data_IF_782129052242
#
_entry.id   IF_782129052242
#
_cell.length_a   1.000
_cell.length_b   1.000
_cell.length_c   1.000
_cell.angle_alpha   90.00
_cell.angle_beta   90.00
_cell.angle_gamma   90.00
#
_symmetry.space_group_name_H-M   'P 1'
#
loop_
_entity.id
_entity.type
_entity.pdbx_description
1 polymer ?
#
# COMPACT_ATOMS: atom_id res chain seq x y z
N UNK A 1 62.75 2.36 33.25
CA UNK A 1 61.63 1.41 33.44
C UNK A 1 60.80 1.63 32.38
N UNK A 2 61.01 0.39 31.42
CA UNK A 2 59.99 -0.01 30.76
C UNK A 2 59.18 -1.09 30.53
N UNK A 3 57.77 -0.86 31.23
CA UNK A 3 57.04 -1.98 31.68
C UNK A 3 56.60 -2.32 30.33
N UNK A 4 56.63 -3.80 30.00
CA UNK A 4 56.06 -4.68 28.67
C UNK A 4 55.05 -4.57 29.55
N UNK A 5 54.05 -4.21 28.25
CA UNK A 5 52.23 -4.35 28.42
C UNK A 5 52.26 -5.96 27.81
N UNK A 6 51.63 -6.59 28.57
CA UNK A 6 51.53 -8.22 28.14
C UNK A 6 50.48 -8.53 27.41
N UNK A 7 50.39 -9.39 26.59
CA UNK A 7 49.81 -9.52 25.29
C UNK A 7 48.89 -10.45 25.64
N UNK A 8 47.92 -10.97 27.02
CA UNK A 8 47.21 -11.87 27.73
C UNK A 8 46.08 -12.15 27.47
N UNK A 9 45.45 -10.64 26.90
CA UNK A 9 44.52 -10.27 26.80
C UNK A 9 43.68 -10.09 25.83
N UNK A 10 43.49 -11.13 24.77
CA UNK A 10 43.16 -11.22 23.51
C UNK A 10 41.77 -11.93 23.60
N UNK A 11 40.74 -11.62 23.22
CA UNK A 11 39.44 -12.11 23.34
C UNK A 11 39.59 -13.32 22.21
N UNK A 12 39.25 -14.36 23.07
CA UNK A 12 39.13 -15.66 21.97
C UNK A 12 37.75 -15.70 21.56
N UNK A 13 37.06 -16.20 20.75
CA UNK A 13 36.13 -16.32 20.06
C UNK A 13 35.31 -17.64 21.25
N UNK A 14 34.26 -17.71 21.32
CA UNK A 14 33.84 -18.55 22.42
C UNK A 14 32.72 -19.57 21.29
N UNK A 15 32.80 -19.48 20.16
CA UNK A 15 32.41 -20.28 19.41
C UNK A 15 32.90 -21.68 19.52
N UNK A 16 32.14 -22.64 19.43
CA UNK A 16 31.91 -24.04 19.93
C UNK A 16 32.86 -24.50 18.29
N UNK A 17 34.17 -25.24 18.25
CA UNK A 17 34.89 -25.57 17.08
C UNK A 17 34.57 -26.48 16.32
N UNK A 18 33.86 -27.39 16.64
CA UNK A 18 32.73 -28.26 15.66
C UNK A 18 31.39 -27.78 15.70
N UNK A 19 30.91 -27.23 14.98
CA UNK A 19 29.05 -27.59 14.36
C UNK A 19 28.58 -28.39 13.94
N UNK A 20 28.58 -29.72 14.66
CA UNK A 20 27.79 -30.51 13.77
C UNK A 20 26.58 -30.01 12.99
N UNK A 21 25.55 -29.42 13.35
CA UNK A 21 24.63 -28.93 12.52
C UNK A 21 24.89 -27.94 11.03
N UNK A 22 25.89 -27.51 11.04
CA UNK A 22 26.39 -26.88 9.37
C UNK A 22 25.97 -27.14 8.90
N UNK A 23 24.97 -26.52 8.38
CA UNK A 23 24.38 -26.69 6.36
C UNK A 23 25.50 -26.46 5.94
N UNK A 24 25.76 -27.99 5.19
CA UNK A 24 26.41 -28.09 4.04
C UNK A 24 26.96 -27.18 2.66
N UNK A 25 28.26 -27.24 2.82
CA UNK A 25 28.69 -25.96 2.10
C UNK A 25 27.83 -25.44 0.66
N UNK A 26 27.48 -26.92 0.04
CA UNK A 26 26.55 -27.25 -1.56
C UNK A 26 25.61 -26.57 -1.17
N UNK A 27 24.85 -26.84 0.06
CA UNK A 27 23.53 -26.36 0.20
C UNK A 27 23.49 -24.71 0.32
N UNK A 28 24.51 -24.25 0.91
CA UNK A 28 24.92 -22.64 1.32
C UNK A 28 24.46 -22.19 0.01
N UNK A 29 25.63 -22.73 -1.38
CA UNK A 29 26.16 -22.65 -2.68
C UNK A 29 24.72 -22.50 -3.62
N UNK A 30 23.44 -23.69 -3.40
CA UNK A 30 22.32 -23.42 -3.99
C UNK A 30 21.54 -22.60 -3.61
N UNK A 31 21.27 -21.87 -2.36
CA UNK A 31 20.69 -21.37 -1.68
C UNK A 31 20.56 -19.73 -2.19
N UNK A 32 22.45 -19.49 -2.41
CA UNK A 32 22.86 -18.46 -2.58
C UNK A 32 22.66 -18.09 -4.40
N UNK A 33 23.22 -18.97 -5.03
CA UNK A 33 22.98 -19.28 -6.70
C UNK A 33 21.16 -19.07 -6.71
N UNK A 34 19.94 -19.39 -6.28
CA UNK A 34 18.88 -19.37 -6.64
C UNK A 34 18.29 -17.86 -6.39
N UNK A 35 18.92 -17.24 -4.91
CA UNK A 35 18.85 -15.62 -4.32
C UNK A 35 19.27 -14.75 -5.57
N UNK A 36 20.47 -15.49 -6.18
CA UNK A 36 21.05 -14.40 -7.25
C UNK A 36 19.82 -14.50 -8.48
N UNK A 37 19.59 -15.52 -8.86
CA UNK A 37 18.46 -15.55 -10.05
C UNK A 37 17.23 -15.07 -9.71
N UNK A 38 16.88 -14.98 -8.37
CA UNK A 38 15.84 -14.32 -7.85
C UNK A 38 15.71 -13.44 -6.72
N UNK A 39 16.15 -12.10 -6.90
CA UNK A 39 17.03 -11.24 -5.97
C UNK A 39 15.31 -10.68 -5.33
N UNK A 40 14.61 -11.09 -5.14
CA UNK A 40 13.38 -10.88 -4.71
C UNK A 40 12.60 -11.92 -3.75
N UNK A 41 13.58 -12.79 -3.99
CA UNK A 41 12.37 -14.22 -3.35
C UNK A 41 13.40 -14.40 -1.97
N UNK A 42 12.13 -14.58 -1.03
CA UNK A 42 12.74 -14.79 0.66
C UNK A 42 12.66 -16.36 0.83
N UNK A 43 12.92 -16.70 2.12
CA UNK A 43 13.47 -17.97 2.11
C UNK A 43 11.70 -18.57 2.28
N UNK A 44 10.70 -18.43 2.21
CA UNK A 44 9.09 -18.58 2.07
C UNK A 44 8.86 -18.98 0.93
N UNK A 45 9.79 -18.38 -0.16
CA UNK A 45 10.01 -18.76 -1.98
C UNK A 45 10.76 -19.34 -1.82
N UNK A 46 11.85 -19.26 -1.92
CA UNK A 46 13.04 -20.33 -1.71
C UNK A 46 13.14 -21.94 -1.53
N UNK A 47 12.38 -21.92 -0.60
CA UNK A 47 12.34 -23.92 0.30
C UNK A 47 11.22 -24.56 -0.73
N UNK A 48 10.15 -24.30 -1.25
CA UNK A 48 9.26 -24.52 -1.55
C UNK A 48 9.90 -25.06 -3.03
N UNK A 49 10.63 -24.26 -3.80
CA UNK A 49 11.38 -24.66 -4.88
C UNK A 49 12.87 -25.43 -4.78
N UNK A 50 13.98 -24.88 -3.75
CA UNK A 50 14.32 -25.77 -3.44
C UNK A 50 14.00 -27.75 -3.35
N UNK A 51 12.68 -27.81 -2.49
CA UNK A 51 11.93 -29.58 -2.34
C UNK A 51 11.45 -29.50 -3.61
N UNK A 52 10.90 -28.97 -4.62
CA UNK A 52 10.88 -29.20 -5.97
C UNK A 52 12.06 -29.70 -6.76
N UNK A 53 12.86 -28.94 -7.03
CA UNK A 53 13.61 -28.87 -8.18
C UNK A 53 14.70 -30.40 -7.40
N UNK A 54 15.26 -30.29 -6.07
CA UNK A 54 16.28 -30.94 -5.57
C UNK A 54 15.32 -32.19 -4.56
N UNK A 55 14.41 -32.67 -4.89
CA UNK A 55 13.73 -33.74 -4.16
C UNK A 55 14.82 -34.82 -3.37
N UNK A 56 15.48 -35.03 -4.21
CA UNK A 56 16.67 -36.10 -3.83
C UNK A 56 17.07 -35.74 -2.51
N UNK A 57 17.67 -34.20 -2.24
CA UNK A 57 18.28 -33.85 -0.94
C UNK A 57 18.07 -33.70 0.08
N UNK A 58 18.35 -35.28 1.01
CA UNK A 58 18.05 -35.47 2.32
C UNK A 58 17.54 -34.49 3.26
N UNK A 59 18.21 -33.17 3.53
CA UNK A 59 17.85 -32.59 4.58
C UNK A 59 17.55 -30.91 3.66
N UNK A 60 16.58 -30.45 3.41
CA UNK A 60 16.27 -29.06 3.04
C UNK A 60 16.17 -28.18 4.16
N UNK A 61 17.21 -27.08 3.99
CA UNK A 61 17.12 -26.46 5.41
C UNK A 61 15.82 -25.55 5.61
N UNK A 62 15.25 -25.26 7.33
CA UNK A 62 14.35 -24.47 7.70
C UNK A 62 13.83 -23.05 7.11
N UNK A 63 13.09 -22.81 6.63
CA UNK A 63 13.13 -21.11 6.26
C UNK A 63 13.62 -20.33 7.26
N UNK A 64 13.51 -20.81 8.24
CA UNK A 64 14.86 -19.63 9.53
C UNK A 64 16.00 -20.51 9.31
N UNK A 65 16.71 -21.11 8.36
CA UNK A 65 17.96 -21.64 8.47
C UNK A 65 18.58 -20.64 7.16
N UNK A 66 17.59 -20.54 5.87
CA UNK A 66 17.64 -20.45 4.52
C UNK A 66 17.81 -18.70 4.68
N UNK A 67 16.78 -18.25 5.86
CA UNK A 67 16.74 -16.78 6.08
C UNK A 67 18.51 -16.42 6.87
N UNK A 68 19.05 -17.07 7.69
CA UNK A 68 20.12 -17.16 8.32
C UNK A 68 21.29 -16.72 7.65
N UNK A 69 21.13 -17.92 6.17
CA UNK A 69 22.23 -18.28 5.56
C UNK A 69 22.62 -17.20 4.62
N UNK A 70 21.17 -16.55 4.29
CA UNK A 70 21.07 -15.54 3.23
C UNK A 70 21.19 -13.94 3.98
N UNK A 71 21.05 -14.11 5.11
CA UNK A 71 21.88 -13.04 6.01
C UNK A 71 23.06 -12.92 6.73
N UNK A 72 23.72 -13.92 5.99
CA UNK A 72 25.61 -13.87 6.63
C UNK A 72 26.32 -13.29 5.01
N UNK A 73 25.43 -14.45 4.01
CA UNK A 73 26.29 -14.38 2.41
C UNK A 73 25.75 -13.49 2.08
N UNK A 74 24.18 -12.68 1.67
CA UNK A 74 23.95 -11.35 1.09
C UNK A 74 22.84 -11.21 1.67
N UNK A 75 23.14 -9.98 2.93
CA UNK A 75 22.37 -9.09 3.19
C UNK A 75 21.17 -8.41 2.39
N UNK A 76 19.72 -8.98 2.72
CA UNK A 76 18.68 -8.21 1.78
C UNK A 76 19.03 -6.54 1.97
N UNK A 77 18.69 -6.09 0.73
CA UNK A 77 19.21 -4.28 0.79
C UNK A 77 17.47 -4.49 1.41
N UNK A 78 17.67 -2.81 2.21
CA UNK A 78 16.20 -2.55 2.94
C UNK A 78 15.16 -2.48 2.12
N UNK A 79 13.98 -2.76 1.80
CA UNK A 79 12.77 -2.65 0.75
C UNK A 79 12.47 -0.73 1.37
N UNK A 80 12.41 -0.14 0.41
CA UNK A 80 12.44 1.46 0.14
C UNK A 80 10.87 1.47 1.00
N UNK A 81 10.56 1.69 2.13
CA UNK A 81 9.13 1.73 2.57
C UNK A 81 8.55 2.85 2.02
N UNK A 82 7.22 2.69 2.02
CA UNK A 82 6.66 3.35 0.80
C UNK A 82 6.14 5.18 1.80
N UNK A 83 6.57 6.12 1.10
CA UNK A 83 6.61 7.36 2.19
C UNK A 83 4.92 7.41 2.55
N UNK A 84 4.66 7.44 3.90
CA UNK A 84 3.04 7.08 4.83
C UNK A 84 2.51 8.83 4.45
N UNK A 85 1.59 8.95 3.95
CA UNK A 85 1.04 10.02 3.31
C UNK A 85 0.92 10.88 4.76
N UNK A 86 1.43 12.11 4.43
CA UNK A 86 1.45 12.97 5.88
C UNK A 86 -0.44 13.17 5.82
N UNK A 87 -0.78 13.10 7.30
CA UNK A 87 -1.76 13.47 8.06
C UNK A 87 -1.97 14.59 7.83
N UNK A 88 -3.65 14.66 7.02
CA UNK A 88 -4.03 16.23 6.54
C UNK A 88 -3.89 17.10 8.11
N UNK A 89 -3.43 18.04 7.82
CA UNK A 89 -3.71 19.29 8.97
C UNK A 89 -4.04 20.30 9.30
N UNK A 90 -5.13 20.45 7.89
CA UNK A 90 -6.15 21.09 8.11
C UNK A 90 -7.30 20.47 8.87
N UNK A 91 -8.11 21.00 9.86
CA UNK A 91 -9.15 20.79 9.73
C UNK A 91 -10.70 20.61 9.26
N UNK A 92 -11.17 19.69 9.04
CA UNK A 92 -12.40 19.78 8.25
C UNK A 92 -13.35 21.43 8.13
N UNK A 93 -13.96 21.70 7.06
CA UNK A 93 -14.81 23.03 7.56
C UNK A 93 -15.72 22.83 8.37
N UNK A 94 -15.61 23.67 9.52
CA UNK A 94 -16.93 23.50 10.18
C UNK A 94 -18.47 23.56 9.51
N UNK A 95 -18.98 23.05 10.22
CA UNK A 95 -20.51 22.65 9.29
C UNK A 95 -21.44 22.49 10.74
N UNK A 96 -21.87 23.74 10.19
CA UNK A 96 -22.84 24.46 11.74
C UNK A 96 -24.41 24.02 11.42
N UNK A 97 -24.93 23.95 10.21
CA UNK A 97 -26.21 23.77 9.85
C UNK A 97 -26.45 22.68 9.17
N UNK A 98 -27.92 22.36 8.65
CA UNK A 98 -28.07 21.41 7.75
C UNK A 98 -27.69 22.26 6.35
N UNK A 99 -27.78 22.32 4.90
CA UNK A 99 -27.14 23.06 3.85
C UNK A 99 -25.91 23.97 3.85
N UNK A 100 -25.39 23.80 4.90
CA UNK A 100 -23.31 23.72 5.20
C UNK A 100 -22.93 24.00 3.82
N UNK A 101 -22.85 22.40 4.41
CA UNK A 101 -21.73 21.45 3.63
C UNK A 101 -21.96 20.58 2.99
N UNK A 102 -21.78 20.05 1.66
CA UNK A 102 -22.52 18.65 0.79
C UNK A 102 -21.50 17.85 0.56
N UNK A 103 -21.01 16.47 1.32
CA UNK A 103 -19.87 15.60 0.95
C UNK A 103 -20.31 15.25 -0.73
N UNK A 104 -19.84 14.72 -1.74
CA UNK A 104 -19.89 14.55 -3.30
C UNK A 104 -19.09 13.53 -3.01
N UNK A 105 -19.07 12.20 -3.69
CA UNK A 105 -18.45 11.10 -3.93
C UNK A 105 -19.01 10.21 -4.86
N UNK A 106 -18.10 9.71 -6.15
CA UNK A 106 -17.95 8.29 -6.43
C UNK A 106 -17.76 7.24 -6.11
N UNK A 107 -18.20 6.33 -5.76
CA UNK A 107 -18.01 5.16 -5.17
C UNK A 107 -16.87 4.16 -5.81
N UNK A 108 -16.47 4.71 -6.68
CA UNK A 108 -15.53 4.28 -7.44
C UNK A 108 -16.54 3.03 -8.64
N UNK A 109 -16.01 2.27 -9.57
CA UNK A 109 -16.97 1.52 -10.62
C UNK A 109 -16.99 -0.15 -9.96
N UNK A 110 -18.51 -0.44 -9.90
CA UNK A 110 -18.07 -1.74 -10.46
C UNK A 110 -18.99 -2.35 -11.25
N UNK A 111 -18.97 -3.60 -11.59
CA UNK A 111 -19.75 -4.46 -12.86
C UNK A 111 -21.46 -4.99 -11.65
N UNK A 112 -22.12 -4.30 -12.54
CA UNK A 112 -23.62 -5.14 -12.45
C UNK A 112 -24.34 -6.39 -12.81
N UNK A 113 -25.04 -7.16 -12.74
CA UNK A 113 -25.50 -8.17 -12.98
C UNK A 113 -25.59 -8.66 -14.68
N UNK A 114 -25.89 -7.26 -15.00
CA UNK A 114 -25.77 -7.34 -16.87
C UNK A 114 -24.31 -7.04 -17.61
N UNK A 115 -23.11 -7.30 -16.30
CA UNK A 115 -21.89 -7.00 -17.51
C UNK A 115 -21.63 -5.19 -17.40
N UNK A 116 -22.57 -4.36 -16.99
CA UNK A 116 -22.39 -2.96 -17.46
C UNK A 116 -21.36 -2.52 -16.04
N UNK A 117 -21.09 -1.48 -16.14
CA UNK A 117 -20.19 -0.39 -15.60
C UNK A 117 -20.93 0.40 -14.64
N UNK A 118 -21.12 0.38 -13.67
CA UNK A 118 -21.76 1.39 -13.04
C UNK A 118 -20.66 1.99 -11.99
N UNK A 119 -21.46 3.64 -12.18
CA UNK A 119 -20.05 4.65 -11.39
C UNK A 119 -21.58 5.56 -10.59
N UNK A 120 -21.73 4.76 -9.26
CA UNK A 120 -22.80 5.91 -8.35
C UNK A 120 -22.32 6.95 -8.46
N UNK A 121 -22.59 8.01 -8.28
CA UNK A 121 -22.75 9.41 -7.14
C UNK A 121 -23.42 9.42 -6.30
N UNK A 122 -22.82 10.09 -5.20
CA UNK A 122 -23.64 9.99 -3.64
C UNK A 122 -23.44 11.27 -2.98
N UNK A 123 -24.31 12.32 -3.48
CA UNK A 123 -24.04 13.63 -3.00
C UNK A 123 -25.22 13.43 -0.90
N UNK A 124 -24.64 13.84 -0.20
CA UNK A 124 -24.97 13.90 1.43
C UNK A 124 -24.39 15.25 1.91
N UNK A 125 -25.55 15.82 2.89
CA UNK A 125 -25.25 16.83 3.47
C UNK A 125 -24.40 16.41 4.67
N UNK A 126 -23.20 17.39 4.97
CA UNK A 126 -22.29 17.21 6.11
C UNK A 126 -23.08 17.64 7.16
N UNK A 127 -23.93 18.26 7.66
CA UNK A 127 -24.66 18.19 9.18
C UNK A 127 -25.53 16.82 9.58
N UNK A 128 -26.65 17.07 8.86
CA UNK A 128 -27.46 16.27 9.09
C UNK A 128 -26.97 14.39 8.81
N UNK A 129 -26.35 14.55 7.85
CA UNK A 129 -25.96 13.42 7.66
C UNK A 129 -27.03 12.86 6.25
N UNK A 130 -28.02 13.64 5.62
CA UNK A 130 -29.35 13.20 5.11
C UNK A 130 -28.66 13.17 3.49
N UNK A 131 -29.11 11.79 2.86
CA UNK A 131 -28.58 11.32 1.63
C UNK A 131 -29.61 12.08 0.72
N UNK A 132 -29.11 13.03 -0.05
CA UNK A 132 -29.59 13.84 -1.52
C UNK A 132 -29.42 13.21 -2.34
N UNK A 133 -28.82 12.38 -2.88
CA UNK A 133 -28.69 11.80 -4.45
C UNK A 133 -27.55 10.75 -4.02
N UNK A 134 -28.41 9.59 -4.69
CA UNK A 134 -27.50 8.21 -5.07
C UNK A 134 -28.09 7.88 -6.52
N UNK A 135 -27.34 8.46 -7.17
CA UNK A 135 -27.58 8.51 -8.69
C UNK A 135 -26.33 7.18 -10.02
N UNK A 136 -27.12 6.60 -10.36
CA UNK A 136 -25.56 5.47 -11.25
C UNK A 136 -25.98 6.56 -12.44
N UNK A 137 -24.42 6.66 -12.99
CA UNK A 137 -23.95 7.74 -13.97
C UNK A 137 -23.25 6.55 -14.55
N UNK A 138 -23.40 6.98 -16.49
CA UNK A 138 -23.58 5.92 -17.39
C UNK A 138 -21.68 6.27 -17.72
N UNK A 139 -21.73 7.90 -17.33
CA UNK A 139 -20.00 8.60 -17.63
C UNK A 139 -20.17 9.42 -16.22
N UNK A 140 -18.32 9.00 -15.83
CA UNK A 140 -18.17 10.24 -14.70
C UNK A 140 -17.87 11.42 -15.09
N UNK A 141 -18.80 12.39 -16.29
CA UNK A 141 -18.42 13.28 -16.78
C UNK A 141 -18.96 14.57 -15.90
N UNK A 142 -18.52 15.83 -16.32
CA UNK A 142 -19.10 17.28 -15.40
C UNK A 142 -20.58 17.17 -16.10
N UNK A 143 -21.15 17.07 -17.51
CA UNK A 143 -22.23 17.47 -17.57
C UNK A 143 -23.53 16.72 -16.82
N UNK A 144 -22.77 15.27 -16.78
CA UNK A 144 -24.13 14.24 -15.77
C UNK A 144 -24.16 14.95 -14.96
N UNK A 145 -22.86 15.47 -14.16
CA UNK A 145 -22.92 15.13 -12.55
C UNK A 145 -23.75 16.84 -12.72
N UNK A 146 -23.62 17.93 -13.30
CA UNK A 146 -23.99 18.84 -12.99
C UNK A 146 -25.83 18.90 -13.08
N UNK A 147 -26.56 17.69 -14.25
CA UNK A 147 -27.71 17.34 -14.39
C UNK A 147 -27.89 17.10 -12.59
N UNK A 148 -27.53 16.63 -11.92
CA UNK A 148 -27.61 15.87 -11.01
C UNK A 148 -27.93 16.63 -10.00
N UNK A 149 -26.75 17.76 -9.68
CA UNK A 149 -26.49 18.63 -9.11
C UNK A 149 -27.62 19.73 -9.19
N UNK A 150 -28.14 20.46 -10.56
CA UNK A 150 -29.49 21.35 -10.87
C UNK A 150 -30.45 20.49 -10.19
N UNK A 151 -30.67 19.08 -10.44
CA UNK A 151 -32.03 18.56 -9.72
C UNK A 151 -31.98 18.93 -8.27
N UNK A 152 -30.75 18.06 -7.74
CA UNK A 152 -30.76 18.37 -6.10
C UNK A 152 -31.03 19.66 -5.95
N UNK A 153 -30.44 20.73 -6.39
CA UNK A 153 -30.41 22.14 -5.80
C UNK A 153 -32.59 22.66 -6.01
N UNK A 154 -33.09 22.38 -7.45
CA UNK A 154 -34.48 22.54 -7.19
C UNK A 154 -34.85 21.69 -5.92
N UNK A 155 -34.61 20.82 -5.31
CA UNK A 155 -35.39 19.90 -4.64
C UNK A 155 -35.15 20.39 -3.33
N UNK A 156 -33.92 20.45 -2.77
CA UNK A 156 -33.37 20.60 -1.24
C UNK A 156 -33.20 22.06 -0.94
N UNK A 157 -32.83 23.10 -1.75
CA UNK A 157 -32.29 24.43 -2.18
C UNK A 157 -31.01 24.29 -2.73
N UNK A 158 -30.08 25.84 -2.68
CA UNK A 158 -28.77 25.97 -2.22
C UNK A 158 -28.27 26.04 -1.10
N UNK A 159 -27.18 25.23 -1.34
CA UNK A 159 -26.15 25.36 0.00
C UNK A 159 -25.49 26.69 0.58
N UNK A 160 -25.56 27.14 1.48
CA UNK A 160 -25.20 28.15 1.90
C UNK A 160 -23.83 29.00 1.22
N UNK A 161 -23.01 28.24 0.89
CA UNK A 161 -21.57 28.45 0.50
C UNK A 161 -22.01 28.45 -1.18
N UNK A 162 -22.96 27.95 -1.97
CA UNK A 162 -22.56 27.72 -3.33
C UNK A 162 -22.77 29.24 -3.55
N UNK A 163 -23.46 30.27 -2.99
CA UNK A 163 -23.61 31.34 -3.77
C UNK A 163 -22.47 32.28 -3.60
N UNK A 164 -21.14 32.19 -3.79
CA UNK A 164 -19.93 32.60 -4.38
C UNK A 164 -19.29 31.21 -5.14
N UNK A 165 -19.61 29.94 -5.04
CA UNK A 165 -19.09 28.93 -6.02
C UNK A 165 -19.45 28.63 -7.28
N UNK A 166 -20.95 28.81 -7.29
CA UNK A 166 -21.07 29.19 -8.65
C UNK A 166 -21.29 30.01 -10.15
N UNK A 167 -20.48 30.98 -9.52
CA UNK A 167 -19.65 32.35 -10.59
C UNK A 167 -18.62 31.85 -10.86
N UNK A 168 -17.96 30.59 -10.26
CA UNK A 168 -16.46 29.87 -10.73
C UNK A 168 -16.81 27.96 -11.45
N UNK A 169 -17.73 27.51 -11.50
CA UNK A 169 -18.50 26.23 -11.35
C UNK A 169 -19.01 26.35 -13.03
N UNK A 170 -20.08 27.62 -13.18
CA UNK A 170 -20.02 27.80 -14.79
C UNK A 170 -19.00 28.62 -15.73
N UNK A 171 -18.11 28.15 -15.06
CA UNK A 171 -16.78 28.90 -16.15
C UNK A 171 -15.95 28.01 -16.10
N UNK A 172 -16.06 26.51 -15.59
CA UNK A 172 -14.85 25.54 -16.67
C UNK A 172 -14.87 25.40 -17.63
N UNK A 173 -14.02 26.31 -18.46
CA UNK A 173 -13.61 25.33 -19.76
C UNK A 173 -13.21 24.42 -19.96
N UNK A 174 -13.95 23.46 -21.24
CA UNK A 174 -13.54 22.24 -21.25
C UNK A 174 -12.19 22.51 -21.66
N UNK A 175 -11.69 21.73 -21.31
CA UNK A 175 -10.22 21.21 -21.46
C UNK A 175 -9.82 20.26 -22.61
N UNK A 176 -9.58 21.11 -23.47
CA UNK A 176 -9.23 20.62 -24.94
C UNK A 176 -8.18 19.19 -25.04
N UNK A 177 -8.27 18.65 -25.72
CA UNK A 177 -7.09 17.54 -26.35
C UNK A 177 -6.47 18.14 -26.63
#
# INVERSE_FOLDING_TARGET
MSRKVSTWLKDKSRKRITQSNETPEKIVHLIVSLREDHPSWGPKKLRPILKGTWHRMKQIPSETTIGNILRKKRPSQPKKKRPRVPQSLFPFSNVVAPNDVWCVDFKGHFTVGNGNRCDPLTITDAYSRYLLACEILNKTNAEQTKAVFERVFKEYGLYWRSNQIMDHLLQVRPLAA
#
